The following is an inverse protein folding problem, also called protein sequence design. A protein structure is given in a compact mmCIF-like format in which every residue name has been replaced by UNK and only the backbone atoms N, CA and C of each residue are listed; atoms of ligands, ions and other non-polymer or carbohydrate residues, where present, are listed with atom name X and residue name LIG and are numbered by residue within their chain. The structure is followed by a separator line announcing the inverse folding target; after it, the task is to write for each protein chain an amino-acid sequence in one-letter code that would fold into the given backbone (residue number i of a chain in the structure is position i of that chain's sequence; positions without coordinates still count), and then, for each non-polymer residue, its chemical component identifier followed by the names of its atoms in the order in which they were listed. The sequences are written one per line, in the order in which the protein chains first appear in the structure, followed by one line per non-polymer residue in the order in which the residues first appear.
data_IF_827902550409
#
_entry.id   IF_827902550409
#
_cell.length_a   1.000
_cell.length_b   1.000
_cell.length_c   1.000
_cell.angle_alpha   90.00
_cell.angle_beta   90.00
_cell.angle_gamma   90.00
#
_symmetry.space_group_name_H-M   'P 1'
#
loop_
_entity.id
_entity.type
_entity.pdbx_description
1 polymer ?
#
# COMPACT_ATOMS: atom_id res chain seq x y z
N UNK A 1 60.04 -3.58 47.25
CA UNK A 1 60.67 -2.86 45.19
C UNK A 1 58.89 -2.25 45.16
N UNK A 2 58.84 -1.02 45.70
CA UNK A 2 59.67 0.32 44.56
C UNK A 2 58.75 0.52 43.51
N UNK A 3 58.12 1.46 43.14
CA UNK A 3 58.53 3.16 44.04
C UNK A 3 57.64 3.47 42.61
N UNK A 4 56.82 4.54 42.96
CA UNK A 4 56.94 6.46 42.35
C UNK A 4 56.52 6.61 41.17
N UNK A 5 56.43 7.76 40.50
CA UNK A 5 55.52 8.77 40.57
C UNK A 5 55.28 9.67 39.84
N UNK A 6 54.46 10.77 39.84
CA UNK A 6 54.12 11.74 38.70
C UNK A 6 55.08 12.53 37.93
N UNK A 7 55.13 13.45 37.30
CA UNK A 7 54.67 14.53 36.89
C UNK A 7 54.60 15.33 35.73
N UNK A 8 53.54 15.43 35.07
CA UNK A 8 52.81 16.67 35.35
C UNK A 8 53.60 18.27 33.90
N UNK A 9 53.25 18.29 33.32
CA UNK A 9 53.57 19.88 33.44
C UNK A 9 52.87 20.70 31.72
N UNK A 10 52.40 22.09 32.12
CA UNK A 10 51.63 23.11 30.89
C UNK A 10 52.14 23.98 31.35
N UNK A 11 51.74 25.44 30.73
CA UNK A 11 50.97 25.97 29.89
C UNK A 11 51.58 26.24 29.17
N UNK A 12 51.28 27.99 28.75
CA UNK A 12 49.53 28.62 28.91
C UNK A 12 49.45 29.22 27.51
N UNK A 13 48.65 30.81 27.37
CA UNK A 13 47.74 30.94 28.26
C UNK A 13 46.93 32.35 27.60
N UNK A 14 45.60 32.26 28.03
CA UNK A 14 44.63 33.76 28.16
C UNK A 14 44.36 33.98 26.46
N UNK A 15 43.06 35.20 26.29
CA UNK A 15 42.08 35.64 27.36
C UNK A 15 40.74 36.27 26.39
N UNK A 16 39.86 36.54 27.41
CA UNK A 16 39.01 37.53 26.74
C UNK A 16 37.63 36.62 26.41
N UNK A 17 36.36 36.71 27.20
CA UNK A 17 35.31 36.58 26.19
C UNK A 17 33.82 37.53 26.08
N UNK A 18 33.13 37.23 25.80
CA UNK A 18 31.88 38.69 25.81
C UNK A 18 30.43 37.88 25.03
N UNK A 19 29.09 38.01 26.29
CA UNK A 19 27.99 37.54 26.50
C UNK A 19 27.29 38.58 25.70
N UNK A 20 26.77 37.52 24.25
CA UNK A 20 25.00 38.39 24.13
C UNK A 20 23.90 37.53 24.11
N UNK A 21 22.57 37.84 24.28
CA UNK A 21 21.83 37.35 24.13
C UNK A 21 20.45 37.39 23.23
N UNK A 22 19.95 36.41 23.05
CA UNK A 22 18.33 36.79 22.56
C UNK A 22 18.42 36.59 21.35
N UNK A 23 17.59 36.53 20.12
CA UNK A 23 16.12 36.30 19.31
C UNK A 23 15.76 35.03 19.37
N UNK A 24 14.51 34.89 19.57
CA UNK A 24 13.51 34.05 18.46
C UNK A 24 13.03 34.55 17.28
N UNK A 25 13.37 33.90 16.14
CA UNK A 25 12.86 34.57 15.14
C UNK A 25 12.34 33.12 14.22
N UNK A 26 10.92 33.37 14.11
CA UNK A 26 10.10 32.75 13.42
C UNK A 26 10.66 32.14 11.77
N UNK A 27 10.59 30.95 11.26
CA UNK A 27 10.91 30.25 10.33
C UNK A 27 9.93 31.09 9.41
N UNK A 28 9.60 31.95 8.18
CA UNK A 28 8.95 32.29 7.05
C UNK A 28 9.36 31.60 6.00
N UNK A 29 8.13 31.30 4.88
CA UNK A 29 8.31 30.66 4.07
C UNK A 29 9.60 30.86 2.56
N UNK A 30 10.88 30.01 2.47
CA UNK A 30 11.52 30.74 1.38
C UNK A 30 11.40 30.17 0.32
N UNK A 31 11.02 31.88 -0.63
CA UNK A 31 11.13 31.55 -1.64
C UNK A 31 11.61 30.38 -2.69
N UNK A 32 12.00 29.81 -3.64
CA UNK A 32 12.56 29.18 -4.44
C UNK A 32 13.17 30.45 -5.44
N UNK A 33 15.04 30.17 -5.27
CA UNK A 33 15.85 30.93 -6.07
C UNK A 33 16.02 30.03 -7.06
N UNK A 34 16.50 30.56 -8.32
CA UNK A 34 17.09 29.54 -9.40
C UNK A 34 18.44 29.10 -9.39
N UNK A 35 18.24 27.84 -10.10
CA UNK A 35 18.78 26.46 -10.78
C UNK A 35 20.07 27.39 -10.95
N UNK A 36 21.37 26.68 -10.83
CA UNK A 36 23.19 26.94 -11.31
C UNK A 36 23.23 26.58 -12.58
N UNK A 37 23.88 26.97 -13.52
CA UNK A 37 24.24 26.68 -14.95
C UNK A 37 25.19 25.58 -14.82
N UNK A 38 25.25 24.22 -15.63
CA UNK A 38 25.70 23.17 -14.98
C UNK A 38 25.26 21.73 -16.07
N UNK A 39 24.07 21.88 -17.02
CA UNK A 39 23.67 20.67 -17.44
C UNK A 39 23.35 21.04 -19.26
N UNK A 40 23.42 20.15 -20.07
CA UNK A 40 23.75 20.24 -21.06
C UNK A 40 22.54 20.53 -21.97
N UNK A 41 23.00 21.40 -23.19
CA UNK A 41 21.91 22.39 -24.28
C UNK A 41 21.10 21.27 -25.11
N UNK A 42 20.25 20.34 -24.71
CA UNK A 42 18.77 19.95 -25.30
C UNK A 42 17.70 21.01 -25.65
N UNK A 43 17.93 21.92 -27.17
CA UNK A 43 16.83 22.91 -27.20
C UNK A 43 15.76 22.06 -27.57
N UNK A 44 14.74 22.63 -27.25
CA UNK A 44 13.15 22.35 -27.83
C UNK A 44 12.68 20.82 -26.98
N UNK A 45 12.55 21.21 -25.61
CA UNK A 45 11.07 20.79 -25.13
C UNK A 45 10.81 21.92 -24.14
N UNK A 46 9.27 22.45 -24.63
CA UNK A 46 9.00 23.69 -23.31
C UNK A 46 8.14 22.39 -21.98
N UNK A 47 8.90 22.37 -21.58
CA UNK A 47 7.95 21.72 -20.14
C UNK A 47 7.00 22.75 -19.74
N UNK A 48 5.53 22.78 -20.49
CA UNK A 48 4.53 23.23 -19.93
C UNK A 48 4.04 22.85 -18.86
N UNK A 49 4.09 23.82 -17.92
CA UNK A 49 3.88 23.69 -16.19
C UNK A 49 2.30 23.33 -15.95
N UNK A 50 1.65 22.25 -16.19
CA UNK A 50 0.18 22.28 -15.48
C UNK A 50 0.14 22.54 -14.58
N UNK A 51 -0.59 23.71 -13.90
CA UNK A 51 -0.73 24.26 -12.90
C UNK A 51 -2.55 23.49 -12.60
N UNK A 52 -2.72 22.00 -11.55
CA UNK A 52 -3.78 21.77 -12.26
C UNK A 52 -4.57 22.33 -10.44
N UNK A 53 -5.89 22.87 -10.94
CA UNK A 53 -6.65 23.23 -10.40
C UNK A 53 -7.56 22.00 -9.97
N UNK A 54 -8.27 22.57 -8.48
CA UNK A 54 -8.87 21.24 -8.19
C UNK A 54 -9.90 20.59 -9.06
N UNK A 55 -10.11 19.27 -9.15
CA UNK A 55 -10.58 17.75 -9.22
C UNK A 55 -11.47 17.90 -10.69
N UNK A 56 -11.18 19.23 -11.50
CA UNK A 56 -11.50 18.83 -13.29
C UNK A 56 -10.45 18.31 -14.00
N UNK A 57 -9.27 18.75 -13.76
CA UNK A 57 -8.00 18.09 -14.37
C UNK A 57 -7.96 16.63 -14.67
N UNK A 58 -7.53 15.66 -13.62
CA UNK A 58 -7.53 14.20 -13.97
C UNK A 58 -8.50 13.53 -14.62
N UNK A 59 -9.73 13.48 -14.47
CA UNK A 59 -10.84 13.46 -15.58
C UNK A 59 -10.54 13.43 -16.75
N UNK A 60 -10.37 14.67 -17.23
CA UNK A 60 -9.90 15.59 -18.21
C UNK A 60 -8.76 14.81 -18.87
N UNK A 61 -7.51 14.72 -18.30
CA UNK A 61 -6.21 13.98 -18.84
C UNK A 61 -6.29 12.55 -18.84
N UNK A 62 -7.38 11.91 -18.02
CA UNK A 62 -7.40 10.43 -18.00
C UNK A 62 -8.48 10.05 -19.42
N UNK A 63 -9.16 11.16 -19.71
CA UNK A 63 -9.91 11.01 -20.88
C UNK A 63 -9.16 11.18 -22.37
N UNK A 64 -8.33 12.47 -22.37
CA UNK A 64 -7.49 12.60 -23.24
C UNK A 64 -6.65 11.23 -23.45
N UNK A 65 -6.47 10.19 -22.72
CA UNK A 65 -5.15 9.06 -22.92
C UNK A 65 -6.08 7.68 -23.21
N UNK A 66 -7.27 8.02 -22.54
CA UNK A 66 -7.86 6.53 -22.92
C UNK A 66 -9.37 7.17 -23.64
N UNK A 67 -9.79 7.92 -24.18
CA UNK A 67 -10.92 8.49 -24.86
C UNK A 67 -12.09 7.71 -24.57
N UNK A 68 -13.11 7.33 -25.59
CA UNK A 68 -14.41 6.65 -24.86
C UNK A 68 -13.95 5.15 -24.35
N UNK A 69 -12.59 5.02 -23.74
CA UNK A 69 -12.85 3.62 -23.42
C UNK A 69 -12.46 3.77 -21.82
N UNK A 70 -12.20 4.94 -21.60
CA UNK A 70 -12.09 5.24 -20.17
C UNK A 70 -12.78 4.71 -19.27
N UNK A 71 -13.82 5.14 -18.83
CA UNK A 71 -15.06 4.52 -17.94
C UNK A 71 -15.26 3.19 -18.05
N UNK A 72 -15.24 2.46 -19.25
CA UNK A 72 -15.55 0.80 -19.30
C UNK A 72 -13.89 0.24 -18.52
N UNK A 73 -13.05 0.86 -18.78
CA UNK A 73 -11.58 0.46 -18.53
C UNK A 73 -11.41 0.72 -16.86
N UNK A 74 -11.79 1.98 -16.50
CA UNK A 74 -12.09 2.23 -15.06
C UNK A 74 -12.99 1.50 -14.34
N UNK A 75 -14.35 1.00 -14.82
CA UNK A 75 -14.93 0.29 -14.06
C UNK A 75 -14.49 -1.29 -14.20
N UNK A 76 -13.76 -1.46 -15.32
CA UNK A 76 -13.11 -3.14 -15.14
C UNK A 76 -11.72 -2.81 -14.04
N UNK A 77 -11.29 -1.80 -13.82
CA UNK A 77 -10.26 -2.09 -12.64
C UNK A 77 -10.97 -1.70 -11.18
N UNK A 78 -12.00 -1.19 -10.97
CA UNK A 78 -12.33 -1.41 -9.50
C UNK A 78 -13.86 -2.42 -9.78
N UNK A 79 -13.81 -3.26 -10.57
CA UNK A 79 -15.09 -3.93 -10.88
C UNK A 79 -14.65 -4.83 -9.00
N UNK A 80 -13.42 -5.73 -8.56
CA UNK A 80 -13.63 -6.70 -7.53
C UNK A 80 -13.92 -5.46 -6.00
N UNK A 81 -13.37 -4.31 -6.11
CA UNK A 81 -13.62 -3.63 -4.78
C UNK A 81 -15.36 -3.03 -5.31
N UNK A 82 -16.01 -2.91 -6.31
CA UNK A 82 -17.11 -2.58 -5.98
C UNK A 82 -17.99 -3.65 -5.57
N UNK A 83 -17.88 -5.14 -6.37
CA UNK A 83 -18.31 -6.52 -5.88
C UNK A 83 -18.02 -6.53 -4.54
N UNK A 84 -17.03 -6.55 -3.53
CA UNK A 84 -16.63 -6.27 -2.29
C UNK A 84 -17.39 -5.24 -1.51
N UNK A 85 -17.61 -4.09 -1.98
CA UNK A 85 -18.14 -3.25 -1.38
C UNK A 85 -19.85 -3.19 -1.08
N UNK A 86 -20.08 -3.74 -2.13
CA UNK A 86 -21.80 -4.12 -2.23
C UNK A 86 -22.23 -4.99 -1.60
N UNK A 87 -21.05 -6.04 -1.27
CA UNK A 87 -21.64 -7.52 -0.57
C UNK A 87 -20.94 -7.49 0.97
N UNK A 88 -20.11 -6.38 1.51
CA UNK A 88 -19.99 -6.03 3.10
C UNK A 88 -21.78 -4.74 3.16
N UNK A 89 -21.84 -4.58 2.51
CA UNK A 89 -22.84 -3.44 2.80
C UNK A 89 -24.37 -4.70 3.25
N UNK A 90 -24.40 -5.32 2.08
CA UNK A 90 -25.37 -6.66 2.73
C UNK A 90 -25.60 -7.75 3.50
N UNK A 91 -24.03 -8.14 3.72
CA UNK A 91 -24.20 -8.84 4.87
C UNK A 91 -23.37 -9.07 5.88
N UNK A 92 -23.54 -8.13 6.64
CA UNK A 92 -21.85 -7.48 7.83
C UNK A 92 -21.80 -7.68 8.58
N UNK A 93 -21.52 -8.99 9.09
CA UNK A 93 -21.15 -9.25 10.29
C UNK A 93 -19.54 -9.69 9.98
N UNK A 94 -18.31 -9.71 11.23
CA UNK A 94 -17.42 -9.82 10.57
C UNK A 94 -16.88 -11.76 10.88
N UNK A 95 -16.50 -12.03 9.80
CA UNK A 95 -16.47 -13.36 9.60
C UNK A 95 -15.47 -13.67 9.02
N UNK A 96 -14.64 -14.80 9.52
CA UNK A 96 -13.68 -15.62 9.14
C UNK A 96 -14.17 -16.13 8.23
N UNK A 97 -13.65 -15.75 6.61
CA UNK A 97 -14.71 -16.12 5.47
C UNK A 97 -13.85 -17.71 5.50
N UNK A 98 -14.62 -18.81 5.69
CA UNK A 98 -13.93 -20.91 5.20
C UNK A 98 -14.01 -20.62 3.52
N UNK A 99 -13.17 -21.56 3.48
CA UNK A 99 -13.08 -21.68 1.95
C UNK A 99 -14.47 -22.21 1.52
N UNK A 100 -15.07 -22.46 0.30
CA UNK A 100 -16.25 -22.51 -0.36
C UNK A 100 -15.59 -23.69 -1.17
N UNK A 101 -14.74 -23.93 -1.37
CA UNK A 101 -14.26 -25.84 -2.19
C UNK A 101 -14.67 -26.69 -1.23
N UNK A 102 -15.33 -27.38 -1.82
CA UNK A 102 -15.37 -28.57 -1.64
C UNK A 102 -15.00 -29.49 -0.50
N UNK A 103 -15.09 -30.07 0.76
CA UNK A 103 -13.88 -31.16 1.59
C UNK A 103 -12.59 -29.99 1.78
N UNK A 104 -12.97 -29.05 1.70
CA UNK A 104 -10.72 -27.70 2.14
C UNK A 104 -11.25 -27.89 3.43
N UNK A 105 -10.51 -27.75 4.06
CA UNK A 105 -10.01 -27.52 5.41
C UNK A 105 -9.95 -26.23 6.00
N UNK A 106 -9.65 -25.06 4.93
CA UNK A 106 -9.20 -23.50 5.71
C UNK A 106 -10.46 -22.98 6.57
N UNK A 107 -10.28 -22.48 7.36
CA UNK A 107 -11.20 -22.27 8.38
C UNK A 107 -11.65 -20.63 8.60
N UNK A 108 -10.39 -19.88 7.92
CA UNK A 108 -10.33 -18.68 6.95
C UNK A 108 -9.17 -18.44 5.98
N UNK A 109 -9.93 -17.01 5.48
CA UNK A 109 -8.98 -16.65 4.57
C UNK A 109 -7.49 -16.14 4.87
N UNK A 110 -6.70 -16.29 4.71
CA UNK A 110 -5.61 -15.42 5.07
C UNK A 110 -4.39 -15.47 3.54
N UNK A 111 -4.50 -14.05 3.65
CA UNK A 111 -3.89 -13.90 2.00
C UNK A 111 -2.60 -14.31 2.39
N UNK A 112 -2.10 -14.73 0.95
CA UNK A 112 -0.59 -15.24 0.46
C UNK A 112 0.10 -14.61 -0.52
N UNK A 113 0.62 -14.22 -0.73
CA UNK A 113 1.53 -13.36 -1.96
C UNK A 113 1.60 -14.52 -2.98
N UNK A 114 1.03 -13.91 -3.86
CA UNK A 114 0.74 -15.11 -5.02
C UNK A 114 2.06 -14.37 -6.30
N UNK A 115 2.83 -13.44 -5.70
CA UNK A 115 4.02 -13.14 -6.73
C UNK A 115 5.02 -12.18 -5.99
N UNK A 116 6.39 -12.16 -6.75
CA UNK A 116 7.25 -11.91 -5.95
C UNK A 116 7.60 -9.95 -6.01
N UNK A 117 6.39 -9.61 -6.94
CA UNK A 117 6.23 -7.85 -6.50
C UNK A 117 5.46 -7.61 -4.82
N UNK A 118 4.60 -8.53 -4.91
CA UNK A 118 4.14 -8.50 -3.57
C UNK A 118 4.58 -8.06 -1.90
N UNK A 119 5.53 -9.13 -2.27
CA UNK A 119 6.91 -8.96 -1.32
C UNK A 119 8.27 -8.36 -1.33
N UNK A 120 8.00 -7.42 -2.47
CA UNK A 120 9.28 -6.69 -3.09
C UNK A 120 9.75 -6.89 -3.49
N UNK A 121 9.80 -8.17 -4.01
CA UNK A 121 11.20 -8.79 -5.25
C UNK A 121 10.71 -8.74 -6.92
N UNK A 122 10.72 -7.37 -6.60
CA UNK A 122 10.32 -7.38 -8.46
C UNK A 122 11.32 -7.64 -9.52
N UNK A 123 12.46 -7.10 -9.04
CA UNK A 123 13.77 -7.46 -9.85
C UNK A 123 13.64 -8.96 -10.37
N UNK A 124 13.09 -9.98 -9.66
CA UNK A 124 13.02 -11.57 -9.80
C UNK A 124 12.47 -11.95 -11.59
N UNK A 125 11.53 -10.94 -12.30
CA UNK A 125 10.67 -10.54 -13.45
C UNK A 125 11.35 -10.54 -14.08
N UNK A 126 12.66 -9.94 -13.92
CA UNK A 126 14.03 -9.09 -15.26
C UNK A 126 14.79 -10.30 -15.33
N UNK A 127 15.04 -11.12 -14.21
CA UNK A 127 16.01 -12.59 -13.92
C UNK A 127 16.14 -13.72 -15.12
N UNK A 128 16.95 -14.03 -15.93
CA UNK A 128 16.67 -14.97 -17.22
C UNK A 128 16.46 -16.13 -16.73
N UNK A 129 15.86 -17.02 -16.93
CA UNK A 129 15.07 -17.81 -16.97
C UNK A 129 14.22 -18.21 -15.66
N UNK A 130 13.98 -16.96 -15.56
CA UNK A 130 12.82 -16.70 -14.38
C UNK A 130 11.12 -17.29 -14.85
N UNK A 131 10.66 -18.07 -14.18
CA UNK A 131 9.30 -18.03 -14.58
C UNK A 131 8.02 -17.88 -13.32
N UNK A 132 7.50 -16.88 -13.63
CA UNK A 132 6.44 -16.30 -12.64
C UNK A 132 5.39 -17.32 -12.09
N UNK A 133 5.23 -18.53 -13.42
CA UNK A 133 3.84 -18.96 -12.97
C UNK A 133 5.07 -20.58 -12.06
N UNK A 134 5.53 -20.49 -11.95
CA UNK A 134 6.65 -21.60 -10.74
C UNK A 134 6.89 -20.92 -9.61
N UNK A 135 6.77 -19.61 -9.68
CA UNK A 135 6.96 -18.62 -8.37
C UNK A 135 5.97 -19.27 -7.22
N UNK A 136 6.61 -19.30 -5.65
CA UNK A 136 5.51 -19.34 -4.54
C UNK A 136 5.73 -18.95 -3.09
N UNK A 137 5.48 -18.32 -2.65
CA UNK A 137 6.09 -17.75 -1.00
C UNK A 137 6.21 -18.88 -0.40
N UNK A 138 7.44 -19.13 0.35
CA UNK A 138 7.99 -19.92 1.13
C UNK A 138 8.44 -19.37 2.29
N UNK A 139 8.27 -20.61 3.03
CA UNK A 139 8.46 -20.53 4.37
C UNK A 139 10.40 -20.55 4.58
N UNK A 140 10.50 -20.44 6.25
CA UNK A 140 12.15 -20.31 6.25
C UNK A 140 12.37 -21.56 6.09
N UNK A 141 11.82 -22.89 6.50
CA UNK A 141 12.24 -24.37 5.83
C UNK A 141 12.23 -24.39 4.66
N UNK A 142 12.33 -23.41 3.67
CA UNK A 142 12.42 -23.55 1.89
C UNK A 142 11.32 -24.35 1.28
N UNK A 143 10.65 -25.13 2.16
CA UNK A 143 8.76 -25.33 1.44
C UNK A 143 7.98 -24.15 1.34
N UNK A 144 7.12 -24.39 -0.22
CA UNK A 144 6.46 -23.82 -0.24
C UNK A 144 5.06 -23.65 0.67
N UNK A 145 4.33 -22.53 0.65
CA UNK A 145 3.22 -22.25 1.58
C UNK A 145 2.26 -23.64 1.07
N UNK A 146 1.72 -23.91 -0.26
CA UNK A 146 1.04 -25.41 -0.46
C UNK A 146 1.74 -26.39 0.09
N UNK A 147 2.78 -26.79 0.79
CA UNK A 147 3.21 -27.43 1.77
C UNK A 147 3.59 -27.02 3.12
N UNK A 148 2.32 -26.73 2.95
CA UNK A 148 1.97 -26.11 4.58
C UNK A 148 0.69 -26.70 4.56
N UNK A 149 0.07 -26.93 6.20
CA UNK A 149 -1.39 -27.06 6.28
C UNK A 149 -1.94 -26.32 6.77
N UNK A 150 -3.51 -26.34 6.02
CA UNK A 150 -4.90 -24.85 6.05
C UNK A 150 -5.14 -25.35 7.51
N UNK A 151 -4.77 -25.68 8.39
CA UNK A 151 -5.06 -25.68 9.99
C UNK A 151 -4.38 -24.16 10.12
N UNK A 152 -4.44 -24.12 11.53
CA UNK A 152 -3.71 -22.92 12.38
C UNK A 152 -2.41 -23.00 12.69
N UNK A 153 -1.62 -22.61 12.41
CA UNK A 153 -0.11 -22.40 12.83
C UNK A 153 0.69 -22.86 11.46
N UNK A 154 -0.49 -23.60 11.05
CA UNK A 154 0.12 -24.20 8.87
C UNK A 154 1.68 -25.14 9.36
N UNK A 155 1.32 -26.22 9.57
CA UNK A 155 2.56 -26.94 9.92
C UNK A 155 2.86 -27.69 8.61
N UNK A 156 4.45 -27.82 8.32
CA UNK A 156 4.74 -28.42 6.83
C UNK A 156 4.87 -29.98 6.94
N UNK A 157 3.81 -30.35 5.52
CA UNK A 157 3.72 -31.59 4.93
C UNK A 157 4.48 -32.58 4.58
N UNK A 158 5.40 -31.60 4.57
CA UNK A 158 6.77 -32.21 3.94
C UNK A 158 7.60 -33.43 4.62
N UNK A 159 7.79 -34.72 4.24
CA UNK A 159 8.52 -35.46 4.97
C UNK A 159 10.29 -35.50 5.34
N UNK A 160 10.12 -35.54 7.18
CA UNK A 160 11.40 -35.37 7.45
C UNK A 160 11.87 -33.66 8.27
N UNK A 161 10.73 -32.73 7.53
CA UNK A 161 10.42 -31.22 7.92
C UNK A 161 9.56 -30.80 9.41
N UNK A 162 10.31 -30.17 10.46
CA UNK A 162 9.76 -30.47 11.93
C UNK A 162 9.00 -28.55 12.15
N UNK A 163 8.82 -28.42 10.89
CA UNK A 163 8.13 -26.85 11.19
C UNK A 163 6.52 -26.81 10.91
N UNK A 164 6.77 -26.38 12.28
CA UNK A 164 5.12 -26.14 13.58
C UNK A 164 4.76 -25.49 12.65
N UNK A 165 5.28 -24.29 12.50
CA UNK A 165 4.25 -22.61 11.92
C UNK A 165 5.12 -22.12 10.81
N UNK A 166 4.22 -22.26 9.82
CA UNK A 166 4.43 -21.12 8.26
C UNK A 166 5.58 -19.78 9.27
N UNK A 167 6.62 -19.60 9.17
CA UNK A 167 7.18 -18.17 9.49
C UNK A 167 7.83 -17.87 8.02
N UNK A 168 7.77 -16.80 7.14
CA UNK A 168 7.95 -16.81 6.36
C UNK A 168 9.39 -16.33 5.99
N UNK A 169 10.08 -16.59 4.75
CA UNK A 169 11.37 -16.34 4.24
C UNK A 169 11.53 -14.95 3.47
N UNK A 170 9.95 -14.46 3.87
CA UNK A 170 10.14 -12.56 2.89
C UNK A 170 9.55 -11.49 3.75
N UNK A 171 9.98 -10.45 3.75
CA UNK A 171 8.99 -9.26 4.33
C UNK A 171 8.14 -8.78 3.46
N UNK A 172 7.25 -8.15 4.23
CA UNK A 172 5.93 -7.01 3.41
C UNK A 172 6.47 -6.35 3.03
N UNK A 173 6.43 -5.81 1.59
CA UNK A 173 7.14 -4.42 0.96
C UNK A 173 6.12 -3.36 1.06
N UNK A 174 5.51 -3.34 2.06
CA UNK A 174 4.68 -2.03 2.85
C UNK A 174 4.87 -1.74 4.39
N UNK A 175 5.90 -2.17 5.32
CA UNK A 175 5.90 -2.57 6.65
C UNK A 175 7.16 -3.34 7.17
N UNK A 176 7.80 -3.90 6.23
CA UNK A 176 9.11 -4.52 6.80
C UNK A 176 8.82 -5.93 7.59
N UNK A 177 8.08 -6.14 7.73
CA UNK A 177 7.32 -7.34 9.02
C UNK A 177 6.92 -8.50 8.22
N UNK A 178 7.30 -9.68 9.09
CA UNK A 178 6.56 -11.20 8.62
C UNK A 178 5.42 -11.14 8.19
N UNK A 179 5.28 -12.22 7.15
CA UNK A 179 3.89 -12.74 6.82
C UNK A 179 3.02 -12.46 8.32
N UNK A 180 3.54 -13.58 9.13
CA UNK A 180 2.94 -14.51 10.30
C UNK A 180 2.45 -13.49 11.13
N UNK A 181 2.93 -12.25 11.03
CA UNK A 181 2.67 -11.16 12.13
C UNK A 181 1.58 -10.34 11.72
N UNK A 182 0.96 -10.42 10.23
CA UNK A 182 -0.13 -10.08 9.24
C UNK A 182 -1.16 -10.82 9.66
N UNK A 183 -2.79 -9.78 10.18
CA UNK A 183 -4.39 -10.30 10.03
C UNK A 183 -4.38 -10.34 8.69
N UNK A 184 -5.41 -11.12 8.44
CA UNK A 184 -6.24 -10.90 7.33
C UNK A 184 -8.08 -10.14 7.71
N UNK A 185 -8.07 -9.07 7.64
CA UNK A 185 -9.57 -8.65 8.16
C UNK A 185 -9.84 -8.64 7.05
N UNK A 186 -11.52 -8.15 7.65
CA UNK A 186 -12.80 -8.11 6.43
C UNK A 186 -13.37 -6.81 6.94
N UNK A 187 -13.09 -5.96 6.16
CA UNK A 187 -13.93 -4.71 6.53
C UNK A 187 -15.60 -4.84 6.75
N UNK A 188 -16.63 -4.61 7.31
CA UNK A 188 -17.89 -4.72 7.20
C UNK A 188 -18.49 -3.67 7.80
N UNK A 189 -19.68 -3.20 7.24
CA UNK A 189 -20.33 -1.68 7.21
C UNK A 189 -20.35 -1.89 8.86
N UNK A 190 -20.55 -2.41 9.66
CA UNK A 190 -20.59 -2.47 11.34
C UNK A 190 -19.71 -2.21 11.89
N UNK A 191 -18.29 -2.72 11.62
CA UNK A 191 -17.03 -2.46 11.89
C UNK A 191 -16.56 -1.25 11.46
N UNK A 192 -16.67 -0.74 10.23
CA UNK A 192 -16.56 0.59 10.13
C UNK A 192 -17.69 1.94 10.64
N UNK A 193 -18.61 2.06 10.63
CA UNK A 193 -19.18 2.53 11.82
C UNK A 193 -19.16 2.80 13.13
N UNK A 194 -19.05 1.11 13.99
CA UNK A 194 -18.12 1.22 15.46
C UNK A 194 -16.38 1.89 15.46
N UNK A 195 -15.83 2.24 14.08
CA UNK A 195 -14.41 2.77 13.94
C UNK A 195 -14.72 4.06 13.67
N UNK A 196 -15.58 4.75 13.40
CA UNK A 196 -15.92 6.04 12.50
C UNK A 196 -15.23 6.63 11.46
N UNK A 197 -15.54 5.21 10.60
CA UNK A 197 -14.98 5.08 8.85
C UNK A 197 -15.73 5.63 8.03
N UNK A 198 -15.78 5.81 7.04
CA UNK A 198 -16.83 5.75 6.06
C UNK A 198 -17.30 4.32 5.75
N UNK A 199 -18.50 4.91 5.48
CA UNK A 199 -19.66 3.53 5.33
C UNK A 199 -20.87 3.82 4.59
N UNK A 200 -21.05 3.02 3.77
CA UNK A 200 -22.56 2.85 2.70
C UNK A 200 -21.71 3.81 1.87
N UNK A 201 -22.38 4.28 1.01
CA UNK A 201 -22.40 5.59 0.17
C UNK A 201 -20.96 6.39 0.49
N UNK A 202 -20.55 6.44 1.32
CA UNK A 202 -19.42 7.63 1.99
C UNK A 202 -18.06 6.44 1.65
N UNK A 203 -18.16 5.18 1.57
CA UNK A 203 -17.20 4.33 1.35
C UNK A 203 -16.42 4.16 -0.17
N UNK A 204 -17.87 4.49 -1.41
CA UNK A 204 -17.60 4.16 -2.68
C UNK A 204 -16.36 4.74 -3.10
N UNK A 205 -15.59 4.25 -4.22
CA UNK A 205 -14.82 4.78 -4.85
C UNK A 205 -15.03 6.01 -5.28
N UNK A 206 -13.85 7.31 -5.11
CA UNK A 206 -14.22 8.16 -5.89
C UNK A 206 -15.65 9.29 -5.75
N UNK A 207 -16.13 8.95 -4.17
CA UNK A 207 -17.04 9.73 -3.55
C UNK A 207 -17.05 11.56 -3.85
N UNK A 208 -15.60 12.28 -3.61
CA UNK A 208 -15.67 13.58 -3.83
C UNK A 208 -15.31 14.09 -5.30
N UNK A 209 -15.51 13.16 -6.18
CA UNK A 209 -15.66 13.44 -7.73
C UNK A 209 -16.70 12.36 -8.57
N UNK A 210 -17.77 13.25 -8.45
CA UNK A 210 -18.85 12.13 -9.17
C UNK A 210 -18.76 11.54 -10.47
N UNK A 211 -18.23 12.58 -11.68
CA UNK A 211 -17.58 11.96 -12.99
C UNK A 211 -17.13 10.57 -12.55
N UNK A 212 -15.65 10.48 -11.91
CA UNK A 212 -14.96 9.44 -11.51
C UNK A 212 -15.65 8.36 -11.40
N UNK A 213 -16.67 8.59 -9.79
CA UNK A 213 -17.41 7.65 -9.12
C UNK A 213 -18.53 7.16 -10.50
N UNK A 214 -19.63 7.30 -11.09
CA UNK A 214 -20.12 6.85 -11.97
C UNK A 214 -19.24 6.15 -12.98
N UNK A 215 -18.19 6.69 -13.61
CA UNK A 215 -17.40 5.91 -14.92
C UNK A 215 -16.89 4.70 -13.91
N UNK A 216 -16.46 4.08 -12.55
CA UNK A 216 -16.06 3.70 -11.86
C UNK A 216 -17.25 2.30 -11.62
N UNK A 217 -18.11 3.03 -11.51
CA UNK A 217 -19.40 2.19 -11.06
C UNK A 217 -20.32 1.97 -12.00
N UNK A 218 -20.75 2.37 -12.80
CA UNK A 218 -21.34 2.00 -14.06
C UNK A 218 -21.05 1.71 -15.54
N UNK A 219 -19.63 2.21 -15.55
CA UNK A 219 -18.74 2.46 -16.85
C UNK A 219 -19.24 3.82 -17.84
N UNK A 220 -20.28 4.62 -16.87
CA UNK A 220 -20.65 6.10 -18.21
C UNK A 220 -20.21 7.05 -16.93
N UNK A 221 -20.05 8.27 -17.29
CA UNK A 221 -19.61 9.02 -16.81
C UNK A 221 -20.61 9.91 -15.99
N UNK A 222 -21.88 10.44 -17.06
CA UNK A 222 -22.73 11.45 -17.05
C UNK A 222 -23.71 10.26 -15.90
N UNK A 223 -23.94 9.69 -16.14
CA UNK A 223 -25.27 8.34 -15.66
C UNK A 223 -25.21 8.84 -13.54
N UNK A 224 -25.46 10.11 -13.21
CA UNK A 224 -25.88 9.95 -11.97
C UNK A 224 -26.89 9.52 -11.35
N UNK A 225 -27.98 9.26 -12.09
CA UNK A 225 -29.25 8.31 -11.39
C UNK A 225 -28.70 6.89 -11.15
N UNK A 226 -27.45 6.24 -11.60
CA UNK A 226 -27.63 4.85 -11.65
C UNK A 226 -27.12 4.18 -10.60
N UNK A 227 -26.73 4.90 -9.97
CA UNK A 227 -26.21 5.01 -8.21
C UNK A 227 -26.79 4.93 -7.76
N UNK A 228 -28.28 5.27 -7.79
CA UNK A 228 -29.26 5.61 -6.72
C UNK A 228 -30.33 4.32 -6.98
N UNK A 229 -29.78 3.71 -8.21
CA UNK A 229 -30.52 2.11 -8.73
C UNK A 229 -29.77 1.22 -7.95
N UNK A 230 -28.79 1.12 -7.71
CA UNK A 230 -27.85 0.34 -7.23
C UNK A 230 -27.44 0.51 -5.85
N UNK A 231 -27.95 1.23 -5.05
CA UNK A 231 -28.06 1.29 -3.37
C UNK A 231 -28.88 1.98 -3.28
N UNK A 232 -30.06 1.77 -3.68
CA UNK A 232 -31.84 1.99 -3.57
C UNK A 232 -32.24 0.70 -3.41
N UNK A 233 -31.69 -0.86 -3.94
CA UNK A 233 -32.41 -1.87 -3.28
C UNK A 233 -31.81 -2.32 -1.86
N UNK A 234 -32.56 -1.63 -1.17
CA UNK A 234 -32.86 -2.39 -0.14
C UNK A 234 -34.26 -3.23 -0.61
N UNK A 235 -33.88 -4.45 0.46
CA UNK A 235 -35.10 -5.72 -0.18
C UNK A 235 -35.22 -5.91 1.68
#
# INVERSE_FOLDING_TARGET
MSSEEKINESPPSNVAGKRREKLKHRREPRTVTDPKPGCLNNKRYTVNHVVTETNGDVVTVARAMHRQQFARRLKKLFDPEREAAVKAIQTGTSVQVPCAALSCGCKAFAFIPSRPEEVGEFWLRNRPGFDPTAWRATCRCQHSHEQHTPATGHACTRPGCRCVFFESSFLCASCDKHWEEHQTFFDTEDSRKKSGLPYGEAYLPFVEIPALQNAALTGREEDEPAFRAIAGRRV
#
